data_IF_299103251342
#
_entry.id   IF_299103251342
#
_cell.length_a   1.000
_cell.length_b   1.000
_cell.length_c   1.000
_cell.angle_alpha   90.00
_cell.angle_beta   90.00
_cell.angle_gamma   90.00
#
_symmetry.space_group_name_H-M   'P 1'
#
loop_
_entity.id
_entity.type
_entity.pdbx_description
1 polymer ?
#
# COMPACT_ATOMS: atom_id res chain seq x y z
N UNK A 1 62.36 -50.48 45.69
CA UNK A 1 62.66 -49.84 43.80
C UNK A 1 61.20 -49.04 44.01
N UNK A 2 61.71 -47.99 43.23
CA UNK A 2 60.69 -47.34 42.26
C UNK A 2 59.26 -46.73 43.35
N UNK A 3 59.14 -45.66 43.86
CA UNK A 3 58.79 -44.52 43.16
C UNK A 3 57.26 -43.78 42.21
N UNK A 4 56.33 -42.90 42.78
CA UNK A 4 55.48 -42.46 41.81
C UNK A 4 54.11 -42.48 41.71
N UNK A 5 53.18 -41.83 41.46
CA UNK A 5 52.50 -40.86 42.37
C UNK A 5 51.09 -40.71 41.96
N UNK A 6 50.50 -39.74 42.84
CA UNK A 6 49.08 -39.28 42.97
C UNK A 6 48.26 -38.93 41.52
N UNK A 7 47.08 -39.33 41.46
CA UNK A 7 46.13 -38.69 41.11
C UNK A 7 44.44 -38.92 41.30
N UNK A 8 43.46 -37.65 41.44
CA UNK A 8 42.68 -37.80 42.04
C UNK A 8 41.66 -37.82 40.09
N UNK A 9 40.26 -37.52 40.63
CA UNK A 9 39.43 -37.19 39.05
C UNK A 9 38.97 -38.26 37.91
N UNK A 10 37.56 -38.57 38.02
CA UNK A 10 37.39 -37.69 37.27
C UNK A 10 35.21 -38.93 37.74
N UNK A 11 34.80 -37.92 38.45
CA UNK A 11 33.77 -37.85 38.14
C UNK A 11 32.66 -36.60 37.88
N UNK A 12 32.63 -36.27 36.59
CA UNK A 12 32.20 -35.29 35.72
C UNK A 12 30.78 -35.81 35.30
N UNK A 13 29.65 -35.36 36.49
CA UNK A 13 28.00 -35.35 35.89
C UNK A 13 28.13 -34.31 34.55
N UNK A 14 27.60 -34.80 33.79
CA UNK A 14 27.29 -34.23 32.48
C UNK A 14 25.43 -33.17 32.96
N UNK A 15 26.26 -32.23 33.61
CA UNK A 15 24.87 -30.64 33.65
C UNK A 15 25.35 -30.03 32.06
N UNK A 16 24.79 -30.67 30.83
CA UNK A 16 24.97 -29.66 30.03
C UNK A 16 23.73 -28.45 30.30
N UNK A 17 24.52 -27.58 30.88
CA UNK A 17 23.17 -26.65 30.82
C UNK A 17 22.57 -26.32 29.75
N UNK A 18 21.16 -26.33 29.61
CA UNK A 18 20.00 -25.47 28.21
C UNK A 18 20.11 -24.18 28.35
N UNK A 19 21.45 -23.66 28.71
CA UNK A 19 21.21 -21.76 28.17
C UNK A 19 19.84 -22.09 26.94
N UNK A 20 19.03 -20.90 27.97
CA UNK A 20 18.03 -20.55 26.85
C UNK A 20 18.45 -19.96 25.64
N UNK A 21 18.77 -20.25 24.55
CA UNK A 21 19.06 -19.57 23.46
C UNK A 21 17.90 -18.10 23.07
N UNK A 22 18.17 -17.03 24.33
CA UNK A 22 17.08 -15.98 23.81
C UNK A 22 17.97 -15.82 22.23
N UNK A 23 17.46 -15.66 21.26
CA UNK A 23 17.86 -15.86 20.27
C UNK A 23 17.46 -14.41 20.02
N UNK A 24 18.61 -13.43 20.26
CA UNK A 24 18.52 -11.61 19.98
C UNK A 24 17.61 -11.58 18.44
N UNK A 25 16.73 -10.89 18.60
CA UNK A 25 16.29 -10.14 17.84
C UNK A 25 17.01 -10.20 16.56
N UNK A 26 16.53 -10.02 15.02
CA UNK A 26 17.66 -9.66 13.83
C UNK A 26 18.01 -8.49 13.45
N UNK A 27 17.22 -7.72 14.32
CA UNK A 27 17.54 -6.20 14.46
C UNK A 27 17.99 -5.70 15.76
N UNK A 28 19.72 -5.19 15.33
CA UNK A 28 20.53 -4.77 16.58
C UNK A 28 19.86 -3.08 17.04
N UNK A 29 20.26 -2.72 18.27
CA UNK A 29 19.83 -1.30 18.84
C UNK A 29 20.14 -0.55 18.02
N UNK A 30 21.64 -0.62 16.79
CA UNK A 30 22.11 0.26 15.49
C UNK A 30 21.25 0.12 14.35
N UNK A 31 20.34 -0.63 14.67
CA UNK A 31 19.72 -0.52 13.45
C UNK A 31 18.81 0.72 13.10
N UNK A 32 18.62 1.33 11.89
CA UNK A 32 17.77 2.28 12.04
C UNK A 32 15.93 1.98 12.19
N UNK A 33 15.70 0.05 12.17
CA UNK A 33 14.61 -0.20 12.22
C UNK A 33 14.07 0.02 14.15
N UNK A 34 12.68 0.20 14.20
CA UNK A 34 12.41 0.61 15.60
C UNK A 34 12.55 -0.70 16.02
N UNK A 35 12.68 -0.91 17.44
CA UNK A 35 12.16 -2.42 17.81
C UNK A 35 10.94 -2.19 18.97
N UNK A 36 10.53 -2.54 18.49
CA UNK A 36 8.82 -2.53 19.40
C UNK A 36 7.94 -3.86 20.09
N UNK A 37 7.83 -3.78 21.49
CA UNK A 37 7.28 -4.98 22.24
C UNK A 37 5.98 -5.08 22.23
N UNK A 38 5.01 -5.84 22.52
CA UNK A 38 4.05 -5.52 23.17
C UNK A 38 3.64 -4.23 23.80
N UNK A 39 4.52 -4.05 24.92
CA UNK A 39 4.54 -2.75 25.97
C UNK A 39 4.69 -2.05 25.51
N UNK A 40 5.19 -1.27 24.42
CA UNK A 40 5.30 -0.22 23.68
C UNK A 40 4.66 0.67 22.15
N UNK A 41 4.46 -0.70 22.05
CA UNK A 41 3.35 -0.79 20.62
C UNK A 41 2.36 0.50 20.74
N UNK A 42 1.69 0.30 22.04
CA UNK A 42 0.96 1.50 21.54
C UNK A 42 1.00 3.21 22.08
N UNK A 43 2.44 3.33 22.17
CA UNK A 43 2.73 4.27 22.43
C UNK A 43 3.91 5.13 21.41
N UNK A 44 4.49 3.63 20.48
CA UNK A 44 5.58 4.35 19.60
C UNK A 44 4.36 3.54 18.02
N UNK A 45 4.03 3.10 18.23
CA UNK A 45 2.82 3.09 17.17
C UNK A 45 1.55 3.21 16.81
N UNK A 46 0.50 2.79 18.06
CA UNK A 46 -0.58 3.13 17.93
C UNK A 46 -1.19 4.16 17.58
N UNK A 47 -0.34 4.51 19.17
CA UNK A 47 -0.91 6.34 19.19
C UNK A 47 -0.22 7.33 18.41
N UNK A 48 0.71 6.94 17.45
CA UNK A 48 1.23 7.96 16.61
C UNK A 48 0.68 9.14 15.84
N UNK A 49 1.28 10.10 15.62
CA UNK A 49 0.56 10.98 14.81
C UNK A 49 1.49 10.68 13.28
N UNK A 50 2.18 9.49 13.15
CA UNK A 50 3.20 9.42 11.87
C UNK A 50 2.73 8.08 11.67
N UNK A 51 2.37 7.85 10.02
CA UNK A 51 1.96 6.69 9.60
C UNK A 51 3.64 5.50 9.68
N UNK A 52 3.31 4.28 9.96
CA UNK A 52 4.38 3.15 10.38
C UNK A 52 4.00 2.06 9.74
N UNK A 53 5.14 1.65 9.30
CA UNK A 53 5.07 0.05 8.40
C UNK A 53 5.68 -0.95 9.60
N UNK A 54 5.22 -2.13 9.83
CA UNK A 54 5.57 -2.68 11.31
C UNK A 54 5.58 -4.33 10.78
N UNK A 55 6.65 -4.87 10.67
CA UNK A 55 7.61 -6.21 10.48
C UNK A 55 7.00 -6.81 11.58
N UNK A 56 6.24 -7.93 10.80
CA UNK A 56 5.98 -8.87 12.62
C UNK A 56 7.09 -10.52 11.94
N UNK A 57 7.92 -10.47 12.73
CA UNK A 57 8.83 -11.58 12.26
C UNK A 57 9.20 -12.40 13.02
N UNK A 58 10.18 -13.95 13.11
CA UNK A 58 10.67 -14.47 14.19
C UNK A 58 12.27 -14.55 13.89
N UNK A 59 13.46 -14.66 14.69
CA UNK A 59 14.72 -14.58 14.15
C UNK A 59 15.00 -15.73 13.59
N UNK A 60 14.57 -16.81 13.69
CA UNK A 60 14.79 -17.98 12.83
C UNK A 60 14.58 -17.76 11.75
N UNK A 61 13.58 -17.00 11.04
CA UNK A 61 12.82 -17.17 10.04
C UNK A 61 13.90 -16.68 8.63
N UNK A 62 14.17 -17.17 7.67
CA UNK A 62 15.25 -16.95 6.80
C UNK A 62 14.27 -15.81 5.44
N UNK A 63 12.94 -15.76 5.57
CA UNK A 63 12.65 -14.78 4.48
C UNK A 63 12.64 -13.34 5.29
N UNK A 64 12.43 -13.48 7.05
CA UNK A 64 12.62 -12.10 7.87
C UNK A 64 14.32 -11.56 7.74
N UNK A 65 15.22 -12.87 7.84
CA UNK A 65 16.72 -12.30 7.30
C UNK A 65 16.82 -11.87 6.14
N UNK A 66 16.07 -12.63 5.20
CA UNK A 66 16.32 -12.19 3.70
C UNK A 66 15.77 -10.98 3.68
N UNK A 67 14.71 -10.02 4.15
CA UNK A 67 14.14 -9.00 4.04
C UNK A 67 14.90 -7.81 4.97
N UNK A 68 15.21 -8.12 5.85
CA UNK A 68 16.35 -7.60 6.85
C UNK A 68 17.19 -6.40 6.23
N UNK A 69 17.84 -6.47 5.21
CA UNK A 69 18.53 -5.39 4.51
C UNK A 69 17.72 -4.42 3.25
N UNK A 70 16.60 -4.66 2.88
CA UNK A 70 15.81 -3.83 1.73
C UNK A 70 15.09 -3.00 3.04
N UNK A 71 14.64 -3.44 4.26
CA UNK A 71 13.73 -3.14 5.44
C UNK A 71 14.62 -2.00 5.99
N UNK A 72 16.20 -2.23 6.59
CA UNK A 72 16.44 -0.95 6.78
C UNK A 72 17.24 0.01 5.95
N UNK A 73 17.05 -0.22 4.72
CA UNK A 73 17.45 0.53 3.51
C UNK A 73 15.87 1.45 3.50
N UNK A 74 14.98 1.09 3.76
CA UNK A 74 13.59 1.45 3.98
C UNK A 74 12.94 2.58 4.92
N UNK A 75 14.09 2.08 6.23
CA UNK A 75 13.79 2.68 7.26
C UNK A 75 14.77 3.77 7.67
N UNK A 76 15.85 3.92 6.59
CA UNK A 76 16.82 5.00 6.15
C UNK A 76 16.03 5.96 5.77
N UNK A 77 15.55 5.50 4.62
CA UNK A 77 14.66 6.80 3.33
C UNK A 77 13.60 7.51 4.15
N UNK A 78 12.82 6.68 5.24
CA UNK A 78 11.30 7.21 5.17
C UNK A 78 11.78 7.87 6.93
N UNK A 79 13.01 7.72 7.17
CA UNK A 79 13.38 8.83 8.48
C UNK A 79 12.89 9.86 8.06
N UNK A 80 12.21 10.39 9.79
CA UNK A 80 11.15 12.05 9.71
C UNK A 80 10.59 11.54 9.09
N UNK A 81 9.73 10.87 7.98
CA UNK A 81 8.80 11.49 7.15
C UNK A 81 8.07 10.03 7.69
N UNK A 82 8.08 8.50 7.88
CA UNK A 82 7.02 7.70 8.48
C UNK A 82 8.21 7.09 9.36
N UNK A 83 7.43 5.88 10.91
CA UNK A 83 8.24 5.00 11.14
C UNK A 83 8.55 3.55 10.28
N UNK A 84 9.21 2.88 10.51
CA UNK A 84 9.47 1.65 10.47
C UNK A 84 10.07 0.91 11.18
N UNK A 85 9.36 -0.30 12.14
CA UNK A 85 9.25 -0.76 13.24
C UNK A 85 9.77 -2.66 12.88
N UNK A 86 9.75 -2.97 14.24
CA UNK A 86 9.15 -4.42 14.28
C UNK A 86 9.08 -5.08 15.08
N UNK A 87 8.49 -6.23 15.53
CA UNK A 87 8.43 -7.01 16.95
C UNK A 87 8.36 -8.16 16.17
N UNK A 88 8.96 -8.56 16.93
CA UNK A 88 10.06 -10.14 17.35
C UNK A 88 8.80 -10.58 17.79
N UNK A 89 8.24 -11.72 17.12
CA UNK A 89 6.76 -12.59 17.22
C UNK A 89 7.51 -13.83 17.94
N UNK A 90 8.13 -14.54 17.95
CA UNK A 90 8.93 -15.54 18.84
C UNK A 90 8.68 -15.46 20.19
N UNK A 91 9.17 -13.83 20.78
CA UNK A 91 9.25 -14.21 22.23
C UNK A 91 7.79 -13.84 22.64
N UNK A 92 7.73 -14.65 23.88
CA UNK A 92 6.47 -14.90 24.39
C UNK A 92 6.15 -13.55 25.39
N UNK A 93 6.45 -12.34 25.54
CA UNK A 93 5.95 -11.48 25.50
C UNK A 93 4.86 -10.67 24.52
N UNK A 94 5.74 -10.98 23.34
CA UNK A 94 4.77 -10.54 21.67
C UNK A 94 3.58 -11.05 21.41
N UNK A 95 3.96 -12.33 21.66
CA UNK A 95 2.85 -13.16 21.14
C UNK A 95 1.30 -12.51 21.44
N UNK A 96 0.84 -12.16 22.11
CA UNK A 96 -0.76 -11.69 22.52
C UNK A 96 -0.58 -10.29 21.30
N UNK A 97 0.16 -9.47 20.95
CA UNK A 97 0.28 -8.53 20.16
C UNK A 97 -0.08 -8.98 18.65
N UNK A 98 1.29 -10.09 18.38
CA UNK A 98 0.97 -10.83 16.97
C UNK A 98 0.02 -11.50 16.84
N UNK A 99 -0.98 -12.30 17.49
CA UNK A 99 -2.04 -12.20 17.86
C UNK A 99 -3.50 -11.96 17.31
N UNK A 100 -3.55 -10.65 18.09
CA UNK A 100 -3.88 -9.52 17.76
C UNK A 100 -4.06 -8.50 16.55
N UNK A 101 -2.80 -8.49 16.28
CA UNK A 101 -2.46 -8.04 14.34
C UNK A 101 -2.88 -8.93 13.74
N UNK A 102 -3.43 -10.43 13.61
CA UNK A 102 -3.48 -11.55 13.08
C UNK A 102 -2.44 -12.08 12.33
N UNK A 103 -1.71 -11.65 12.48
CA UNK A 103 -0.46 -12.52 11.84
C UNK A 103 -0.50 -13.97 12.24
N UNK A 104 -0.21 -14.58 10.64
CA UNK A 104 -0.24 -15.95 10.71
C UNK A 104 0.83 -16.66 9.86
N UNK A 105 1.69 -15.64 9.59
CA UNK A 105 3.46 -16.15 8.99
C UNK A 105 3.74 -14.87 9.18
N UNK A 106 5.29 -15.44 8.50
CA UNK A 106 6.29 -14.60 8.21
C UNK A 106 7.22 -14.42 7.72
N UNK A 107 7.85 -13.09 6.82
CA UNK A 107 7.25 -12.14 7.64
C UNK A 107 6.27 -11.84 7.30
N UNK A 108 5.27 -10.78 8.07
CA UNK A 108 4.22 -10.19 7.84
C UNK A 108 4.50 -8.65 7.73
N UNK A 109 4.18 -8.00 6.71
CA UNK A 109 3.94 -6.48 6.72
C UNK A 109 2.59 -5.94 7.30
N UNK A 110 2.39 -4.92 7.97
CA UNK A 110 1.11 -3.72 8.18
C UNK A 110 1.86 -2.63 8.32
N UNK A 111 1.08 -1.98 7.41
CA UNK A 111 0.93 -0.18 7.44
C UNK A 111 0.15 0.08 8.57
N UNK A 112 0.22 1.61 9.56
CA UNK A 112 -0.34 1.74 10.49
C UNK A 112 -0.64 2.95 10.14
N UNK A 113 -1.80 3.91 9.67
CA UNK A 113 -2.21 4.86 9.28
C UNK A 113 -2.47 5.65 11.02
N UNK A 114 -2.74 6.36 11.37
CA UNK A 114 -2.92 7.42 12.26
C UNK A 114 -4.55 7.72 11.81
N UNK A 115 -5.28 7.49 12.42
CA UNK A 115 -7.02 8.32 12.37
C UNK A 115 -7.18 9.37 13.43
N UNK A 116 -8.10 10.39 13.20
CA UNK A 116 -8.41 11.64 13.79
C UNK A 116 -9.01 11.12 15.09
N UNK A 117 -9.25 9.94 15.85
CA UNK A 117 -9.05 9.47 16.73
C UNK A 117 -8.09 9.30 17.22
N UNK A 118 -7.64 9.61 18.41
CA UNK A 118 -6.10 9.05 19.06
C UNK A 118 -6.61 7.62 19.42
N UNK A 119 -5.90 6.84 19.29
CA UNK A 119 -5.79 5.37 19.60
C UNK A 119 -6.29 4.25 19.00
N UNK A 120 -7.16 4.87 17.95
CA UNK A 120 -7.85 3.94 16.75
C UNK A 120 -7.26 4.12 15.66
N UNK A 121 -5.97 3.64 15.09
CA UNK A 121 -5.17 3.83 13.94
C UNK A 121 -6.06 2.69 12.88
N UNK A 122 -6.00 2.98 11.80
CA UNK A 122 -6.10 2.16 10.56
C UNK A 122 -4.96 1.21 10.33
N UNK A 123 -5.54 0.19 10.88
CA UNK A 123 -4.30 -1.08 10.22
C UNK A 123 -4.48 -2.10 9.23
N UNK A 124 -3.41 -1.80 7.79
CA UNK A 124 -3.74 -3.09 7.01
C UNK A 124 -2.26 -3.70 6.09
N UNK A 125 -2.61 -4.87 5.63
CA UNK A 125 -1.57 -5.30 5.77
C UNK A 125 -1.17 -5.25 4.17
N UNK A 126 0.24 -5.24 3.96
CA UNK A 126 1.01 -4.89 3.04
C UNK A 126 1.62 -6.00 2.37
N UNK A 127 0.83 -5.64 0.97
CA UNK A 127 1.14 -6.83 0.00
C UNK A 127 1.85 -6.44 -1.25
N UNK A 128 2.72 -5.49 -1.01
CA UNK A 128 3.29 -4.35 -2.45
C UNK A 128 4.97 -5.58 -2.29
N UNK A 129 5.60 -5.41 -3.38
CA UNK A 129 6.79 -6.14 -3.81
C UNK A 129 8.07 -5.51 -2.41
N UNK A 130 8.62 -6.50 -1.35
CA UNK A 130 9.52 -6.16 -0.66
C UNK A 130 10.89 -5.59 -0.78
N UNK A 131 10.91 -4.86 -1.79
CA UNK A 131 12.05 -4.21 -2.21
C UNK A 131 12.17 -2.81 -1.14
N UNK A 132 13.26 -2.38 -0.64
CA UNK A 132 13.04 -0.94 0.06
C UNK A 132 12.55 -0.19 -0.69
N UNK A 133 12.32 0.42 -2.04
CA UNK A 133 11.73 1.45 -2.71
C UNK A 133 10.17 1.51 -2.91
N UNK A 134 9.92 -0.12 -3.27
CA UNK A 134 8.50 -0.08 -2.91
C UNK A 134 7.87 -0.15 -1.54
N UNK A 135 8.95 -0.74 -0.44
CA UNK A 135 8.03 -0.03 0.72
C UNK A 135 7.91 1.47 0.95
N UNK A 136 8.98 1.79 1.14
CA UNK A 136 9.00 3.59 0.75
C UNK A 136 7.58 4.02 0.34
N UNK A 137 7.71 3.60 -1.29
CA UNK A 137 6.56 4.52 -1.93
C UNK A 137 5.36 4.05 -1.39
N UNK A 138 5.16 2.99 -1.07
CA UNK A 138 4.00 2.21 -0.29
C UNK A 138 3.42 2.97 1.06
N UNK A 139 4.61 3.12 1.96
CA UNK A 139 4.24 4.04 2.70
C UNK A 139 4.12 5.37 2.38
N UNK A 140 4.69 6.20 2.04
CA UNK A 140 4.51 7.29 1.64
C UNK A 140 3.20 7.40 1.05
N UNK A 141 2.53 6.67 0.12
CA UNK A 141 1.05 6.70 0.02
C UNK A 141 0.17 6.92 0.74
N UNK A 142 0.62 6.32 2.20
CA UNK A 142 -0.45 6.09 2.80
C UNK A 142 -0.66 7.34 4.30
N UNK A 143 0.53 8.23 3.89
CA UNK A 143 0.78 9.43 4.87
C UNK A 143 -0.40 10.28 4.64
N UNK A 144 -1.15 10.84 5.69
CA UNK A 144 -2.15 11.61 5.72
C UNK A 144 -2.03 12.65 4.94
N UNK A 145 -2.77 13.29 4.27
CA UNK A 145 -2.21 14.90 3.62
C UNK A 145 -3.26 16.04 4.18
N UNK A 146 -2.56 16.51 4.87
CA UNK A 146 -3.26 17.91 5.93
C UNK A 146 -2.74 19.37 5.31
N UNK A 147 -2.13 19.13 4.09
CA UNK A 147 -1.92 20.36 3.19
C UNK A 147 -2.89 20.76 2.66
N UNK A 148 -3.41 21.88 2.42
CA UNK A 148 -4.40 22.84 1.70
C UNK A 148 -3.67 23.31 0.36
N UNK A 149 -4.31 22.92 -0.30
CA UNK A 149 -3.69 22.94 -1.95
C UNK A 149 -5.02 24.76 -1.86
N UNK A 150 -4.18 25.89 -1.80
CA UNK A 150 -4.10 27.06 -2.16
C UNK A 150 -4.18 27.67 -3.63
N UNK A 151 -5.09 28.51 -4.19
CA UNK A 151 -5.37 28.33 -5.64
C UNK A 151 -5.22 30.83 -5.44
N UNK A 152 -5.62 31.56 -6.55
CA UNK A 152 -5.58 32.67 -6.72
C UNK A 152 -6.99 32.77 -6.11
N UNK A 153 -7.78 31.93 -6.26
CA UNK A 153 -9.20 32.02 -6.02
C UNK A 153 -9.75 32.03 -4.19
N UNK A 154 -8.87 31.11 -3.92
CA UNK A 154 -9.53 30.95 -2.00
C UNK A 154 -8.39 31.19 -1.14
N UNK A 155 -6.77 31.85 -1.89
CA UNK A 155 -5.98 32.54 -0.78
C UNK A 155 -6.55 33.61 -0.41
N UNK A 156 -7.44 34.80 -0.35
CA UNK A 156 -7.22 35.91 0.55
C UNK A 156 -8.32 34.98 1.54
N UNK A 157 -9.27 34.01 1.34
CA UNK A 157 -10.44 33.82 2.33
C UNK A 157 -9.29 32.72 3.58
N UNK A 158 -8.48 32.24 2.66
CA UNK A 158 -7.96 30.77 3.33
C UNK A 158 -6.52 32.16 4.67
N UNK A 159 -6.14 33.08 4.23
CA UNK A 159 -5.20 34.18 4.61
C UNK A 159 -6.11 34.79 6.16
N UNK A 160 -7.33 35.26 6.09
CA UNK A 160 -8.37 36.04 6.31
C UNK A 160 -8.64 34.84 7.90
N UNK A 161 -9.39 33.74 7.32
CA UNK A 161 -9.35 32.62 8.40
C UNK A 161 -8.49 32.30 10.04
N UNK A 162 -8.72 32.78 10.90
CA UNK A 162 -8.27 32.55 12.16
C UNK A 162 -6.67 33.54 11.71
N UNK A 163 -6.95 34.45 11.82
CA UNK A 163 -5.84 35.76 11.40
C UNK A 163 -4.92 35.30 12.35
N UNK A 164 -4.59 34.62 13.70
CA UNK A 164 -3.88 34.84 14.75
C UNK A 164 -2.73 33.62 14.25
N UNK A 165 -2.99 32.35 13.45
CA UNK A 165 -3.00 31.11 13.48
C UNK A 165 -1.65 31.28 12.22
N UNK A 166 -0.33 31.00 12.45
CA UNK A 166 0.75 30.74 11.23
C UNK A 166 0.57 29.87 10.46
N UNK A 167 0.83 30.39 8.89
CA UNK A 167 0.99 29.33 7.99
C UNK A 167 2.46 28.92 7.46
N UNK A 168 2.12 28.33 6.77
CA UNK A 168 3.52 27.69 6.19
C UNK A 168 2.99 27.36 4.56
N UNK A 169 3.63 28.09 3.21
CA UNK A 169 3.12 28.19 2.05
C UNK A 169 4.40 27.88 1.49
N UNK A 170 4.33 26.44 1.03
CA UNK A 170 5.21 26.17 -0.13
C UNK A 170 4.43 26.33 -1.35
N UNK A 171 5.42 27.47 -1.99
CA UNK A 171 5.02 27.51 -3.55
C UNK A 171 6.49 26.73 -4.50
N UNK A 172 5.75 25.69 -5.03
CA UNK A 172 6.03 24.48 -6.25
C UNK A 172 5.37 24.38 -7.57
N UNK A 173 6.62 24.00 -8.48
CA UNK A 173 5.87 23.74 -10.25
C UNK A 173 5.38 22.01 -10.04
N UNK A 174 5.50 21.42 -8.61
CA UNK A 174 4.92 20.15 -8.49
C UNK A 174 3.44 20.17 -8.46
N UNK A 175 2.27 18.98 -8.99
CA UNK A 175 1.12 18.94 -8.48
C UNK A 175 0.83 18.46 -7.26
N UNK A 176 1.70 17.14 -7.21
CA UNK A 176 1.67 16.30 -6.10
C UNK A 176 2.43 16.76 -4.95
N UNK A 177 1.58 16.75 -3.82
CA UNK A 177 2.36 17.26 -2.26
C UNK A 177 2.76 16.11 -1.73
N UNK A 178 4.62 16.46 -1.85
CA UNK A 178 5.41 16.09 -1.19
C UNK A 178 5.70 15.06 0.45
N UNK A 179 6.16 14.09 0.16
CA UNK A 179 6.44 13.43 1.62
C UNK A 179 6.01 14.32 2.90
N UNK A 180 7.47 15.01 2.33
CA UNK A 180 8.02 15.70 3.51
C UNK A 180 6.99 17.04 3.82
N UNK A 181 6.39 17.70 2.96
CA UNK A 181 5.21 18.67 3.51
C UNK A 181 4.23 17.96 3.86
N UNK A 182 3.66 16.66 3.72
CA UNK A 182 2.87 16.32 4.46
C UNK A 182 3.26 15.70 6.06
N UNK A 183 4.59 15.30 6.00
CA UNK A 183 5.19 15.26 7.69
C UNK A 183 4.96 16.56 7.92
N UNK A 184 5.49 17.47 7.48
CA UNK A 184 5.67 18.88 8.47
C UNK A 184 4.50 19.55 9.04
N UNK A 185 3.04 19.48 7.88
CA UNK A 185 1.70 19.45 8.24
C UNK A 185 1.05 18.39 8.99
N UNK A 186 1.99 17.63 9.60
CA UNK A 186 1.41 16.37 10.82
C UNK A 186 2.25 16.89 11.70
N UNK A 187 3.34 17.23 12.01
CA UNK A 187 4.50 17.57 13.04
C UNK A 187 3.64 19.27 13.78
N UNK A 188 3.42 20.07 12.66
CA UNK A 188 2.90 20.91 12.98
C UNK A 188 0.84 20.93 13.07
N UNK A 189 0.49 20.18 13.52
CA UNK A 189 -1.12 19.92 12.74
C UNK A 189 -1.54 20.92 13.99
N UNK A 190 -2.63 21.66 13.76
CA UNK A 190 -3.51 22.41 14.56
C UNK A 190 -2.76 23.68 15.07
N UNK A 191 -1.44 23.91 14.96
CA UNK A 191 -0.53 24.97 15.55
C UNK A 191 -0.04 25.84 14.23
N UNK A 192 0.59 25.44 12.86
CA UNK A 192 0.59 26.03 12.17
C UNK A 192 -0.02 25.40 10.82
N UNK A 193 -0.74 26.36 10.02
CA UNK A 193 -1.50 25.71 8.57
C UNK A 193 -0.75 25.30 7.73
N UNK A 194 -0.26 24.42 7.07
CA UNK A 194 0.50 24.13 5.95
C UNK A 194 0.07 23.84 4.50
N UNK A 195 -0.19 25.13 3.68
CA UNK A 195 -0.39 25.29 2.27
C UNK A 195 0.76 24.62 1.49
N UNK A 196 0.08 24.82 0.17
CA UNK A 196 0.67 24.32 -1.01
C UNK A 196 -0.08 25.45 -2.55
N UNK A 197 0.83 26.28 -3.12
CA UNK A 197 0.41 26.85 -4.13
C UNK A 197 1.24 26.37 -5.27
N UNK A 198 0.43 26.77 -6.74
CA UNK A 198 1.31 26.20 -7.72
C UNK A 198 2.09 27.47 -8.53
N UNK A 199 2.75 26.97 -8.85
CA UNK A 199 3.47 28.44 -10.20
C UNK A 199 2.76 28.84 -10.94
N UNK A 200 1.44 28.66 -11.30
CA UNK A 200 0.40 28.75 -12.45
C UNK A 200 -0.25 29.49 -11.46
N UNK A 201 -0.42 29.59 -10.54
CA UNK A 201 -1.07 30.78 -9.24
C UNK A 201 -0.66 32.34 -9.19
N UNK A 202 -0.96 33.10 -10.25
CA UNK A 202 0.18 34.06 -10.44
C UNK A 202 -0.40 35.15 -9.73
N UNK A 203 -1.22 35.18 -9.01
CA UNK A 203 -1.38 36.03 -8.07
C UNK A 203 -1.01 36.28 -6.82
N UNK A 204 -0.90 34.96 -6.53
CA UNK A 204 -0.56 34.61 -5.63
C UNK A 204 1.17 34.76 -5.08
N UNK A 205 1.48 34.24 -6.67
CA UNK A 205 3.34 34.33 -6.87
C UNK A 205 3.50 35.58 -6.64
N UNK A 206 3.20 36.67 -7.46
CA UNK A 206 3.35 37.87 -7.58
C UNK A 206 3.47 38.60 -6.14
N UNK A 207 2.02 37.85 -5.54
CA UNK A 207 1.63 39.04 -4.13
C UNK A 207 2.79 38.63 -2.88
N UNK A 208 3.22 37.33 -3.16
CA UNK A 208 4.74 36.78 -1.92
C UNK A 208 6.47 37.24 -2.76
N UNK A 209 6.05 38.03 -4.37
CA UNK A 209 7.21 37.98 -4.74
C UNK A 209 8.15 36.61 -5.35
N UNK A 210 7.58 35.93 -5.31
CA UNK A 210 8.10 34.22 -5.52
C UNK A 210 9.08 34.28 -6.65
N UNK A 211 10.33 34.44 -6.82
CA UNK A 211 10.91 34.22 -8.60
C UNK A 211 11.37 32.93 -8.69
N UNK A 212 11.56 32.14 -7.49
CA UNK A 212 12.45 30.67 -7.85
C UNK A 212 11.19 29.77 -7.11
N UNK A 213 11.85 28.24 -7.20
CA UNK A 213 10.65 27.09 -6.46
C UNK A 213 11.74 26.07 -6.69
N UNK A 214 11.43 25.11 -5.31
CA UNK A 214 10.44 25.49 -4.47
C UNK A 214 10.79 26.84 -3.89
N UNK A 215 10.25 27.39 -3.14
CA UNK A 215 10.17 28.08 -2.01
C UNK A 215 8.68 28.01 -0.66
N UNK A 216 9.57 28.31 0.37
CA UNK A 216 8.05 27.86 1.35
C UNK A 216 8.89 29.50 1.81
N UNK A 217 7.11 30.05 2.06
CA UNK A 217 7.05 31.50 2.89
C UNK A 217 6.45 31.13 4.41
N UNK A 218 7.01 31.87 5.38
CA UNK A 218 6.19 31.48 6.59
C UNK A 218 5.29 33.06 7.23
N UNK A 219 3.93 32.53 7.37
CA UNK A 219 2.82 33.65 8.19
C UNK A 219 3.05 33.88 9.05
N UNK A 220 3.47 34.66 10.43
CA UNK A 220 3.37 33.87 11.58
C UNK A 220 2.34 34.69 12.70
N UNK A 221 1.32 34.57 11.48
CA UNK A 221 0.23 35.22 12.43
C UNK A 221 0.08 36.73 12.90
N UNK A 222 -1.34 37.23 12.32
CA UNK A 222 -1.44 38.60 13.17
C UNK A 222 -0.91 39.42 12.00
N UNK A 223 -0.75 40.57 12.48
CA UNK A 223 -0.53 41.75 11.28
C UNK A 223 1.26 41.65 10.53
N UNK A 224 1.85 40.67 11.05
CA UNK A 224 3.00 40.25 10.58
C UNK A 224 3.74 40.06 9.24
N UNK A 225 4.84 40.62 9.09
CA UNK A 225 5.29 40.50 7.51
C UNK A 225 5.30 39.17 7.33
N UNK A 226 5.62 38.62 6.02
CA UNK A 226 6.04 37.11 5.09
C UNK A 226 7.21 37.36 5.74
N UNK A 227 7.48 35.60 5.95
CA UNK A 227 8.96 35.57 6.23
C UNK A 227 9.46 34.54 5.23
N UNK A 228 10.22 34.72 3.92
CA UNK A 228 10.76 33.81 3.14
C UNK A 228 11.87 33.03 3.57
N UNK A 229 11.88 31.58 3.54
CA UNK A 229 12.58 31.11 4.00
C UNK A 229 14.29 30.46 3.12
N UNK A 230 15.20 30.64 3.23
CA UNK A 230 16.31 30.60 2.32
C UNK A 230 16.88 29.61 2.48
N UNK A 231 16.83 28.59 3.36
CA UNK A 231 17.37 27.33 3.94
C UNK A 231 17.43 26.24 3.31
N UNK A 232 17.99 24.92 3.53
CA UNK A 232 18.39 23.63 2.83
C UNK A 232 16.77 22.91 3.08
N UNK A 233 16.44 22.54 2.19
CA UNK A 233 14.67 22.10 2.31
C UNK A 233 14.70 20.64 2.20
N UNK A 234 15.08 20.48 3.62
CA UNK A 234 15.47 19.33 4.82
C UNK A 234 14.26 19.54 5.84
N UNK A 235 13.73 18.39 6.31
CA UNK A 235 12.85 18.22 7.16
C UNK A 235 13.31 18.88 8.47
N UNK A 236 14.61 18.70 9.25
CA UNK A 236 14.99 18.89 10.54
C UNK A 236 15.00 20.69 10.46
N UNK A 237 15.90 21.39 9.24
CA UNK A 237 15.71 22.76 9.12
C UNK A 237 14.72 23.86 8.73
N UNK A 238 13.71 22.89 8.34
CA UNK A 238 12.30 23.52 8.25
C UNK A 238 11.80 23.63 9.35
N UNK A 239 11.52 22.38 9.87
CA UNK A 239 11.05 22.35 11.84
C UNK A 239 11.70 23.52 12.64
N UNK A 240 13.21 23.48 12.60
CA UNK A 240 14.08 24.59 13.46
C UNK A 240 13.29 26.24 12.87
N UNK A 241 13.44 26.67 11.39
CA UNK A 241 11.99 27.54 10.65
C UNK A 241 10.61 27.80 11.47
N UNK A 242 10.14 26.87 11.53
CA UNK A 242 9.03 26.68 11.75
C UNK A 242 8.84 27.16 13.41
N UNK A 243 9.66 26.54 14.11
CA UNK A 243 10.05 26.69 15.98
C UNK A 243 9.91 28.13 15.80
N UNK A 244 10.41 28.98 15.56
CA UNK A 244 10.24 30.68 15.85
C UNK A 244 8.70 31.15 15.94
N UNK A 245 7.49 30.03 15.36
CA UNK A 245 6.16 30.45 15.63
C UNK A 245 5.59 29.09 16.47
N UNK A 246 5.59 27.90 16.52
CA UNK A 246 5.36 27.11 17.05
C UNK A 246 6.44 25.36 17.29
N UNK A 247 6.28 25.16 18.08
CA UNK A 247 6.58 23.55 18.37
C UNK A 247 5.64 22.63 18.07
N UNK A 248 7.05 21.76 17.09
CA UNK A 248 6.19 20.26 16.76
C UNK A 248 5.59 19.96 17.46
N UNK A 249 4.95 18.94 17.34
CA UNK A 249 3.69 18.17 18.28
C UNK A 249 4.60 17.06 18.62
N UNK A 250 4.47 16.86 19.68
CA UNK A 250 4.80 15.66 20.26
C UNK A 250 4.59 14.33 20.61
N UNK A 251 4.98 13.01 19.83
CA UNK A 251 4.98 11.99 19.26
C UNK A 251 4.94 11.04 20.16
N UNK A 252 3.82 9.95 20.45
CA UNK A 252 2.69 10.45 20.64
C UNK A 252 1.96 12.15 21.04
N UNK A 253 0.93 11.84 20.25
CA UNK A 253 0.40 14.16 20.73
C UNK A 253 -0.11 13.38 22.10
N UNK A 254 0.01 13.91 23.22
CA UNK A 254 -0.27 14.15 24.41
C UNK A 254 -2.38 13.90 24.50
N UNK A 255 -2.44 13.08 25.62
CA UNK A 255 -3.95 12.65 25.24
C UNK A 255 -4.51 14.02 26.04
N UNK A 256 -5.33 14.52 25.58
CA UNK A 256 -6.51 15.46 25.73
C UNK A 256 -7.15 15.06 27.17
N UNK A 257 -7.17 15.63 27.93
CA UNK A 257 -7.69 15.06 29.57
C UNK A 257 -9.58 15.16 28.76
N UNK A 258 -10.02 14.47 28.77
CA UNK A 258 -11.35 14.07 28.92
C UNK A 258 -11.98 15.17 29.99
N UNK A 259 -12.71 15.61 29.88
CA UNK A 259 -12.78 16.59 30.67
C UNK A 259 -14.07 15.65 31.27
N UNK A 260 -13.99 15.68 32.51
CA UNK A 260 -14.57 14.87 33.58
C UNK A 260 -16.44 14.93 34.19
N UNK A 261 -17.03 14.71 33.17
CA UNK A 261 -18.47 14.35 33.68
C UNK A 261 -18.45 13.46 34.73
N UNK A 262 -18.91 13.98 35.66
CA UNK A 262 -19.17 13.42 37.39
C UNK A 262 -20.38 12.64 37.00
N UNK A 263 -20.60 11.31 37.91
CA UNK A 263 -21.37 10.50 38.81
C UNK A 263 -22.29 10.17 37.51
N UNK A 264 -22.82 8.48 37.52
CA UNK A 264 -23.41 7.95 38.95
C UNK A 264 -23.16 6.79 39.00
N UNK A 265 -22.82 5.96 39.85
CA UNK A 265 -22.68 4.73 40.67
C UNK A 265 -23.95 4.02 40.79
N UNK A 266 -23.80 2.74 39.98
CA UNK A 266 -24.46 1.33 40.28
C UNK A 266 -23.93 0.55 40.23
N UNK A 267 -23.47 -0.38 41.50
CA UNK A 267 -22.65 -1.82 41.54
C UNK A 267 -23.89 -2.84 41.71
N UNK A 268 -23.44 -4.15 40.71
CA UNK A 268 -24.11 -5.06 41.12
C UNK A 268 -23.26 -6.22 40.86
N UNK A 269 -23.05 -7.03 42.03
CA UNK A 269 -21.79 -7.70 42.21
C UNK A 269 -21.70 -9.41 41.07
N UNK A 270 -20.83 -10.17 41.38
CA UNK A 270 -20.20 -11.05 39.63
C UNK A 270 -21.31 -12.40 39.99
N UNK A 271 -20.94 -13.06 38.87
CA UNK A 271 -21.56 -14.83 39.06
C UNK A 271 -20.07 -15.29 38.61
N UNK A 272 -19.77 -16.07 39.14
CA UNK A 272 -18.31 -17.00 38.88
C UNK A 272 -19.34 -18.53 38.61
N UNK A 273 -18.94 -18.88 37.80
CA UNK A 273 -18.79 -20.56 37.36
C UNK A 273 -17.72 -21.12 36.21
N UNK A 274 -16.75 -21.09 36.74
CA UNK A 274 -15.29 -22.48 36.17
C UNK A 274 -16.16 -23.65 36.84
N UNK A 275 -15.90 -25.20 35.63
CA UNK A 275 -15.40 -25.88 36.23
C UNK A 275 -14.12 -26.19 35.61
N UNK A 276 -12.64 -26.89 35.86
CA UNK A 276 -12.03 -27.15 34.88
C UNK A 276 -11.81 -29.04 34.94
N UNK A 277 -10.94 -29.03 34.37
CA UNK A 277 -10.81 -30.61 33.60
C UNK A 277 -11.66 -31.74 33.19
N UNK A 278 -10.81 -32.85 32.43
CA UNK A 278 -9.62 -33.32 32.29
C UNK A 278 -9.85 -33.70 30.51
N UNK A 279 -8.66 -33.39 30.05
CA UNK A 279 -8.44 -35.21 29.56
C UNK A 279 -7.50 -34.91 28.42
N UNK A 280 -6.22 -35.68 29.01
CA UNK A 280 -5.18 -36.16 28.17
C UNK A 280 -4.99 -37.35 27.34
N UNK A 281 -5.27 -37.64 26.25
CA UNK A 281 -4.68 -38.67 25.56
C UNK A 281 -3.56 -38.06 24.49
N UNK A 282 -1.73 -39.00 24.58
CA UNK A 282 -1.25 -39.70 23.62
C UNK A 282 -1.21 -39.09 22.33
N UNK A 283 0.42 -38.84 22.30
CA UNK A 283 1.61 -38.88 21.20
C UNK A 283 1.29 -40.18 20.42
N UNK A 284 1.13 -39.50 18.99
CA UNK A 284 1.75 -41.36 18.62
C UNK A 284 2.90 -40.67 17.19
N UNK A 285 4.06 -40.86 17.66
CA UNK A 285 5.32 -40.44 17.10
C UNK A 285 5.08 -41.25 15.27
N UNK A 286 5.24 -40.61 14.47
CA UNK A 286 5.52 -41.32 13.24
C UNK A 286 6.33 -40.48 12.28
N UNK A 287 7.68 -40.75 12.64
CA UNK A 287 9.21 -40.83 11.53
C UNK A 287 8.81 -39.73 10.37
N UNK A 288 9.92 -39.21 10.66
CA UNK A 288 10.50 -38.54 9.28
C UNK A 288 11.08 -39.21 8.26
N UNK A 289 10.31 -39.10 7.08
CA UNK A 289 11.06 -39.11 5.82
C UNK A 289 11.80 -37.77 5.51
N UNK A 290 13.47 -38.02 4.92
CA UNK A 290 14.39 -37.45 4.37
C UNK A 290 13.60 -36.26 3.55
N UNK A 291 14.38 -35.96 2.91
CA UNK A 291 14.76 -34.86 1.55
C UNK A 291 14.46 -35.58 0.41
N UNK A 292 13.30 -35.45 -0.18
CA UNK A 292 13.34 -35.48 -1.50
C UNK A 292 12.71 -33.68 -1.97
N UNK A 293 13.30 -32.94 -2.70
CA UNK A 293 12.97 -32.02 -3.59
C UNK A 293 12.05 -32.03 -4.32
N UNK A 294 10.58 -32.17 -4.09
CA UNK A 294 9.50 -32.06 -4.89
C UNK A 294 8.75 -30.77 -4.82
N UNK A 295 9.30 -29.85 -6.07
CA UNK A 295 8.57 -28.87 -6.70
C UNK A 295 7.01 -28.84 -6.68
N UNK A 296 6.16 -28.09 -5.42
CA UNK A 296 5.14 -28.29 -5.26
C UNK A 296 4.06 -27.37 -6.42
N UNK A 297 3.73 -28.27 -7.71
CA UNK A 297 2.34 -27.76 -8.03
C UNK A 297 1.76 -26.65 -7.55
N UNK A 298 1.55 -25.13 -7.72
CA UNK A 298 0.39 -24.83 -7.17
C UNK A 298 -0.65 -25.08 -7.68
N UNK A 299 -1.86 -25.11 -7.19
CA UNK A 299 -3.17 -25.28 -8.36
C UNK A 299 -3.48 -24.26 -9.11
N UNK A 300 -3.72 -24.85 -10.12
CA UNK A 300 -3.70 -23.25 -11.60
C UNK A 300 -4.95 -22.83 -11.34
N UNK A 301 -4.68 -21.63 -11.86
CA UNK A 301 -6.07 -20.49 -11.59
C UNK A 301 -7.24 -21.21 -12.61
N UNK A 302 -8.57 -20.80 -12.94
CA UNK A 302 -9.04 -21.17 -13.55
C UNK A 302 -9.30 -20.29 -15.17
N UNK A 303 -9.54 -20.96 -16.01
CA UNK A 303 -9.18 -19.94 -17.38
C UNK A 303 -10.16 -18.85 -17.14
N UNK A 304 -9.72 -17.75 -17.90
CA UNK A 304 -10.64 -16.55 -17.82
C UNK A 304 -11.51 -16.53 -19.27
N UNK A 305 -12.88 -16.17 -19.28
CA UNK A 305 -13.86 -16.56 -20.35
C UNK A 305 -12.97 -15.90 -21.69
N UNK A 306 -13.72 -16.77 -22.66
CA UNK A 306 -13.07 -15.89 -24.29
C UNK A 306 -14.69 -15.69 -24.88
N UNK A 307 -14.60 -14.20 -25.28
CA UNK A 307 -15.60 -13.61 -26.24
C UNK A 307 -15.37 -13.67 -27.88
N UNK A 308 -15.64 -14.97 -28.46
CA UNK A 308 -15.74 -15.72 -29.70
C UNK A 308 -16.28 -14.43 -30.53
N UNK A 309 -17.31 -14.23 -30.04
CA UNK A 309 -18.11 -13.16 -30.95
C UNK A 309 -18.62 -11.54 -30.74
N UNK A 310 -18.66 -10.93 -32.00
CA UNK A 310 -18.68 -9.60 -31.35
C UNK A 310 -19.84 -9.14 -30.95
N UNK A 311 -21.03 -9.75 -30.47
CA UNK A 311 -22.14 -9.41 -29.99
C UNK A 311 -21.94 -9.57 -28.13
N UNK A 312 -21.09 -10.44 -27.84
CA UNK A 312 -21.04 -11.09 -26.79
C UNK A 312 -19.20 -9.81 -26.23
N UNK A 313 -18.51 -9.34 -27.17
CA UNK A 313 -17.75 -8.72 -26.67
C UNK A 313 -18.19 -7.34 -26.50
N UNK A 314 -19.42 -6.78 -27.41
CA UNK A 314 -19.87 -5.62 -27.24
C UNK A 314 -21.14 -5.61 -26.29
N UNK A 315 -21.50 -6.90 -25.66
CA UNK A 315 -22.69 -6.25 -24.47
C UNK A 315 -21.89 -6.72 -23.15
N UNK A 316 -20.33 -7.37 -23.16
CA UNK A 316 -19.53 -7.74 -21.89
C UNK A 316 -19.10 -6.54 -22.02
N UNK A 317 -18.69 -5.62 -22.94
CA UNK A 317 -17.52 -4.26 -22.30
C UNK A 317 -17.50 -2.97 -23.32
N UNK A 318 -18.52 -3.26 -24.71
CA UNK A 318 -18.22 -1.97 -25.29
C UNK A 318 -20.06 -1.70 -25.28
N UNK A 319 -20.62 -1.67 -25.07
CA UNK A 319 -21.88 -1.17 -24.35
C UNK A 319 -21.67 0.27 -23.65
N UNK A 320 -22.93 1.27 -23.98
CA UNK A 320 -22.81 2.50 -23.23
C UNK A 320 -22.64 2.52 -22.07
N UNK A 321 -23.59 1.27 -21.64
CA UNK A 321 -23.11 1.17 -19.86
C UNK A 321 -22.28 0.48 -19.35
N UNK A 322 -21.35 -0.40 -19.86
CA UNK A 322 -20.99 -1.09 -19.70
C UNK A 322 -19.57 -0.29 -18.88
N UNK A 323 -19.09 -1.15 -17.37
CA UNK A 323 -18.24 -0.52 -16.63
C UNK A 323 -16.53 -0.57 -17.25
N UNK A 324 -15.64 -1.01 -16.14
CA UNK A 324 -14.45 -1.56 -16.87
C UNK A 324 -14.33 -2.74 -17.08
N UNK A 325 -13.44 -2.90 -18.49
CA UNK A 325 -13.03 -4.36 -18.44
C UNK A 325 -11.89 -4.04 -18.66
N UNK A 326 -11.21 -5.95 -18.56
CA UNK A 326 -9.79 -5.97 -19.37
C UNK A 326 -9.80 -7.21 -20.14
N UNK A 327 -9.48 -6.66 -21.80
CA UNK A 327 -9.31 -7.69 -22.51
C UNK A 327 -7.55 -8.01 -23.03
N UNK A 328 -7.64 -9.21 -22.99
CA UNK A 328 -6.25 -9.88 -23.83
C UNK A 328 -6.78 -9.92 -25.47
N UNK A 329 -6.36 -9.28 -26.33
CA UNK A 329 -6.61 -9.32 -27.96
C UNK A 329 -5.32 -10.73 -27.77
N UNK A 330 -6.09 -11.70 -28.68
CA UNK A 330 -4.82 -13.10 -29.15
C UNK A 330 -4.48 -12.48 -30.55
N UNK A 331 -3.12 -12.84 -30.37
CA UNK A 331 -2.74 -12.96 -32.02
C UNK A 331 -3.35 -14.00 -32.49
N UNK A 332 -3.19 -13.71 -34.26
CA UNK A 332 -3.29 -15.07 -35.18
C UNK A 332 -2.51 -16.20 -34.98
N UNK A 333 -3.20 -17.15 -34.65
CA UNK A 333 -2.72 -18.50 -34.82
C UNK A 333 -2.77 -18.96 -35.74
N UNK A 334 -1.37 -19.62 -36.36
CA UNK A 334 -0.84 -20.28 -37.90
C UNK A 334 -1.43 -21.54 -37.90
N UNK A 335 -2.37 -22.32 -36.57
CA UNK A 335 -2.53 -23.68 -36.59
C UNK A 335 -3.64 -24.12 -35.32
N UNK A 336 -4.82 -24.77 -35.71
CA UNK A 336 -5.78 -24.49 -35.08
C UNK A 336 -5.88 -25.31 -33.06
N UNK A 337 -4.35 -26.32 -33.51
CA UNK A 337 -3.86 -27.48 -32.54
C UNK A 337 -2.42 -26.53 -31.82
N UNK A 338 -1.76 -25.66 -32.58
CA UNK A 338 -0.79 -25.14 -32.32
C UNK A 338 -0.21 -25.11 -30.80
N UNK A 339 0.62 -24.98 -30.06
CA UNK A 339 0.74 -24.69 -28.99
C UNK A 339 0.77 -23.18 -28.65
N UNK A 340 0.35 -22.13 -28.08
CA UNK A 340 0.10 -20.82 -27.90
C UNK A 340 1.81 -19.90 -27.48
N UNK A 341 2.13 -19.62 -28.15
CA UNK A 341 2.94 -18.69 -27.70
C UNK A 341 3.73 -18.07 -25.81
N UNK A 342 4.86 -18.40 -26.04
CA UNK A 342 5.28 -17.86 -25.05
C UNK A 342 4.30 -16.81 -23.84
N UNK A 343 4.70 -15.59 -24.71
CA UNK A 343 4.08 -14.48 -24.02
C UNK A 343 2.27 -14.93 -24.00
N UNK A 344 1.55 -15.63 -25.13
CA UNK A 344 0.08 -15.65 -24.74
C UNK A 344 0.17 -16.15 -23.60
N UNK A 345 0.69 -17.89 -23.65
CA UNK A 345 0.66 -18.44 -22.20
C UNK A 345 0.98 -17.30 -20.83
N UNK A 346 1.46 -16.27 -20.55
CA UNK A 346 2.04 -15.94 -19.55
C UNK A 346 0.97 -14.81 -19.47
N UNK A 347 0.59 -14.06 -20.79
CA UNK A 347 -0.37 -13.02 -20.41
C UNK A 347 -1.48 -13.85 -19.66
N UNK A 348 -2.09 -14.78 -20.10
CA UNK A 348 -3.03 -15.66 -19.97
C UNK A 348 -3.44 -16.62 -18.99
N UNK A 349 -2.22 -16.85 -18.09
CA UNK A 349 -1.56 -17.21 -16.90
C UNK A 349 -2.19 -16.13 -15.73
N UNK A 350 -1.26 -15.25 -16.10
CA UNK A 350 -1.26 -14.28 -15.22
C UNK A 350 -2.45 -13.62 -14.84
N UNK A 351 -3.19 -13.18 -15.94
CA UNK A 351 -4.84 -12.44 -15.74
C UNK A 351 -5.80 -13.59 -14.96
N UNK A 352 -5.55 -14.95 -15.11
CA UNK A 352 -6.27 -15.63 -14.68
C UNK A 352 -5.76 -16.09 -13.06
N UNK A 353 -4.46 -15.83 -12.45
CA UNK A 353 -4.13 -15.79 -11.27
C UNK A 353 -4.73 -14.60 -11.01
N UNK A 354 -4.69 -13.43 -11.18
CA UNK A 354 -5.27 -12.39 -11.04
C UNK A 354 -6.37 -12.35 -10.36
N UNK A 355 -7.57 -12.77 -11.33
CA UNK A 355 -8.94 -12.55 -11.43
C UNK A 355 -9.04 -13.97 -10.17
N UNK A 356 -8.29 -14.75 -10.56
CA UNK A 356 -9.06 -16.36 -9.16
C UNK A 356 -8.15 -15.46 -8.21
N UNK A 357 -7.32 -14.88 -7.60
CA UNK A 357 -6.90 -14.23 -6.36
C UNK A 357 -7.79 -13.36 -5.81
N UNK A 358 -8.38 -12.50 -7.16
CA UNK A 358 -9.36 -11.32 -6.19
C UNK A 358 -10.89 -12.10 -5.95
N UNK A 359 -11.28 -12.95 -6.51
CA UNK A 359 -12.02 -14.26 -6.29
C UNK A 359 -12.30 -14.82 -5.46
N UNK A 360 -11.43 -15.02 -4.99
CA UNK A 360 -11.12 -15.90 -3.54
C UNK A 360 -10.84 -15.08 -2.74
N UNK A 361 -10.30 -13.40 -2.62
CA UNK A 361 -10.85 -12.93 -1.62
C UNK A 361 -12.28 -12.00 -1.28
N UNK A 362 -13.17 -12.79 -1.83
CA UNK A 362 -14.94 -11.84 -2.02
C UNK A 362 -14.12 -10.29 -2.39
N UNK A 363 -13.68 -10.20 -3.04
CA UNK A 363 -13.36 -8.76 -3.59
C UNK A 363 -13.89 -8.14 -5.32
N UNK A 364 -15.03 -7.63 -5.53
CA UNK A 364 -15.42 -7.17 -6.81
C UNK A 364 -14.31 -6.69 -7.95
N UNK A 365 -13.77 -7.36 -8.48
CA UNK A 365 -12.67 -7.01 -9.53
C UNK A 365 -13.78 -6.59 -10.97
N UNK A 366 -13.44 -5.26 -12.06
CA UNK A 366 -14.12 -5.76 -13.12
C UNK A 366 -13.85 -7.24 -13.99
N UNK A 367 -14.40 -7.67 -15.18
CA UNK A 367 -14.42 -8.79 -15.80
C UNK A 367 -13.25 -8.78 -16.60
N UNK A 368 -11.94 -10.16 -16.85
CA UNK A 368 -11.28 -10.03 -17.52
C UNK A 368 -11.81 -11.10 -18.62
N UNK A 369 -11.37 -10.81 -19.81
CA UNK A 369 -11.99 -11.76 -21.07
C UNK A 369 -10.29 -11.98 -22.23
N UNK A 370 -10.58 -13.26 -22.53
CA UNK A 370 -9.42 -13.45 -23.68
C UNK A 370 -10.58 -12.91 -25.01
N UNK A 371 -10.35 -12.37 -26.22
CA UNK A 371 -10.80 -11.69 -27.62
C UNK A 371 -9.55 -12.67 -28.75
N UNK A 372 -10.33 -13.73 -29.14
CA UNK A 372 -9.54 -14.27 -30.32
C UNK A 372 -9.57 -13.95 -31.38
N UNK A 373 -8.29 -13.65 -32.76
CA UNK A 373 -8.67 -12.71 -33.72
C UNK A 373 -9.66 -13.39 -34.46
N UNK A 374 -10.32 -14.72 -34.49
CA UNK A 374 -11.98 -15.14 -35.24
C UNK A 374 -12.86 -13.88 -34.57
N UNK A 375 -12.37 -13.37 -33.58
CA UNK A 375 -13.80 -12.32 -33.24
C UNK A 375 -13.53 -11.13 -34.29
N UNK A 376 -14.41 -10.65 -35.25
CA UNK A 376 -13.96 -9.37 -35.72
C UNK A 376 -14.32 -7.73 -35.22
N UNK A 377 -14.57 -7.83 -34.24
CA UNK A 377 -14.76 -6.56 -33.26
C UNK A 377 -13.18 -6.40 -32.87
N UNK A 378 -12.41 -7.73 -32.55
CA UNK A 378 -10.98 -7.72 -32.18
C UNK A 378 -10.00 -7.07 -33.10
N UNK A 379 -10.73 -7.04 -34.30
CA UNK A 379 -9.57 -6.64 -35.39
C UNK A 379 -10.35 -4.74 -35.39
N UNK A 380 -11.39 -4.28 -34.98
CA UNK A 380 -12.17 -3.01 -35.12
C UNK A 380 -11.56 -2.61 -33.85
N UNK A 381 -10.96 -3.48 -33.05
CA UNK A 381 -10.44 -2.52 -31.83
C UNK A 381 -8.89 -2.32 -31.72
N UNK A 382 -8.03 -3.12 -32.71
CA UNK A 382 -6.80 -3.10 -32.59
C UNK A 382 -6.63 -1.72 -33.28
N UNK A 383 -7.39 -1.63 -35.01
CA UNK A 383 -7.22 -0.52 -35.47
C UNK A 383 -7.91 0.64 -34.76
N UNK A 384 -9.11 0.93 -34.20
CA UNK A 384 -9.20 1.97 -33.43
C UNK A 384 -8.42 2.62 -32.47
N UNK A 385 -8.11 1.75 -31.71
CA UNK A 385 -7.31 1.84 -30.86
C UNK A 385 -5.80 2.35 -31.29
N UNK A 386 -5.30 1.76 -32.12
CA UNK A 386 -3.79 2.20 -32.91
C UNK A 386 -2.92 1.07 -32.06
N UNK A 387 -3.32 0.04 -31.57
CA UNK A 387 -2.87 -1.24 -30.86
C UNK A 387 -2.52 -2.13 -32.00
N UNK A 388 -1.31 -2.41 -32.20
CA UNK A 388 -0.99 -3.82 -33.17
C UNK A 388 -1.87 -3.79 -34.45
N UNK A 389 -1.79 -3.60 -35.72
CA UNK A 389 -2.79 -3.68 -36.21
C UNK A 389 -2.45 -5.30 -37.32
N UNK A 390 -0.88 -5.03 -37.60
CA UNK A 390 -0.58 -6.71 -37.63
C UNK A 390 -1.22 -7.80 -36.70
N UNK A 391 -1.60 -8.30 -35.57
CA UNK A 391 -2.13 -8.99 -35.08
C UNK A 391 -1.44 -9.96 -34.81
N UNK A 392 0.01 -9.68 -34.58
CA UNK A 392 1.30 -10.66 -33.99
C UNK A 392 1.45 -10.61 -32.84
N UNK A 393 1.08 -9.91 -32.24
CA UNK A 393 1.22 -9.96 -30.83
C UNK A 393 0.04 -10.17 -29.62
N UNK A 394 0.30 -10.17 -28.32
CA UNK A 394 -0.97 -10.57 -27.70
C UNK A 394 -0.83 -9.16 -27.40
N UNK A 395 -1.69 -8.35 -26.90
CA UNK A 395 -2.05 -6.80 -26.49
C UNK A 395 -3.22 -6.82 -24.83
N UNK A 396 -2.67 -6.56 -24.22
CA UNK A 396 -3.43 -6.21 -23.04
C UNK A 396 -4.37 -4.86 -22.89
N UNK A 397 -5.20 -4.94 -22.90
CA UNK A 397 -6.14 -3.54 -23.10
C UNK A 397 -7.17 -3.33 -21.82
N UNK A 398 -7.43 -2.28 -21.13
CA UNK A 398 -8.49 -2.01 -20.42
C UNK A 398 -9.53 -0.88 -21.20
N UNK A 399 -10.65 -0.91 -21.03
CA UNK A 399 -11.68 -0.43 -21.35
C UNK A 399 -12.96 0.19 -20.31
N UNK A 400 -13.81 1.70 -20.80
CA UNK A 400 -14.83 1.58 -20.08
C UNK A 400 -15.66 2.55 -20.51
N UNK A 401 -16.90 1.47 -21.32
CA UNK A 401 -18.01 2.64 -22.15
C UNK A 401 -18.80 3.20 -21.78
N UNK A 402 -18.54 3.24 -20.12
CA UNK A 402 -19.67 4.26 -19.51
C UNK A 402 -18.80 5.44 -19.46
N UNK A 403 -17.70 5.74 -19.33
CA UNK A 403 -16.78 6.53 -19.00
C UNK A 403 -16.02 7.04 -20.00
N UNK A 404 -15.85 6.40 -21.35
CA UNK A 404 -15.15 6.77 -22.81
C UNK A 404 -13.60 6.52 -22.39
N UNK A 405 -12.97 5.57 -21.63
CA UNK A 405 -11.89 5.40 -21.40
C UNK A 405 -11.43 4.12 -21.85
N UNK A 406 -9.70 4.28 -22.47
CA UNK A 406 -9.25 3.22 -22.39
C UNK A 406 -7.63 3.44 -22.26
N UNK A 407 -7.16 2.37 -21.90
CA UNK A 407 -5.45 2.49 -21.53
C UNK A 407 -4.89 0.83 -22.46
N UNK A 408 -3.53 1.13 -22.64
CA UNK A 408 -2.69 -0.24 -23.06
C UNK A 408 -1.69 -0.73 -21.67
N UNK A 409 -2.29 -1.87 -21.81
CA UNK A 409 -0.88 -2.57 -20.81
C UNK A 409 1.03 -2.15 -21.44
N UNK A 410 1.84 -1.49 -21.18
CA UNK A 410 2.92 -1.66 -21.79
C UNK A 410 3.81 -2.79 -20.82
N UNK A 411 4.23 -3.62 -22.42
CA UNK A 411 4.87 -5.23 -21.75
C UNK A 411 6.23 -4.19 -21.77
N UNK A 412 6.62 -4.81 -20.53
CA UNK A 412 8.22 -4.65 -20.35
C UNK A 412 8.94 -5.95 -20.54
N UNK A 413 9.95 -5.39 -21.73
CA UNK A 413 10.51 -6.65 -22.44
C UNK A 413 9.99 -7.49 -23.03
N UNK A 414 8.54 -7.42 -23.65
CA UNK A 414 7.60 -8.12 -24.15
C UNK A 414 6.73 -9.01 -23.37
N UNK A 415 7.62 -8.82 -21.53
CA UNK A 415 6.92 -9.92 -20.70
C UNK A 415 5.26 -9.43 -20.27
N UNK A 416 5.15 -10.46 -19.74
CA UNK A 416 3.22 -10.30 -19.16
C UNK A 416 3.32 -10.53 -17.50
N UNK A 417 4.28 -11.06 -16.66
CA UNK A 417 4.54 -11.08 -15.64
C UNK A 417 3.50 -11.15 -14.60
N UNK A 418 2.86 -11.71 -13.87
CA UNK A 418 1.64 -11.63 -12.69
C UNK A 418 1.32 -10.46 -11.87
N UNK A 419 3.35 -10.17 -11.41
CA UNK A 419 3.12 -8.49 -10.53
C UNK A 419 2.64 -7.14 -11.09
N UNK A 420 3.37 -7.40 -13.01
CA UNK A 420 3.27 -5.93 -13.39
C UNK A 420 2.05 -5.69 -14.46
N UNK A 421 1.07 -7.02 -14.70
CA UNK A 421 -0.14 -6.75 -14.80
C UNK A 421 -0.83 -6.11 -13.67
N UNK A 422 -0.80 -7.41 -12.56
CA UNK A 422 -1.36 -6.85 -11.21
C UNK A 422 -1.17 -5.49 -10.63
N UNK A 423 -0.22 -4.82 -10.81
CA UNK A 423 0.27 -3.63 -10.41
C UNK A 423 -0.53 -2.52 -11.44
N UNK A 424 -0.47 -2.86 -12.52
CA UNK A 424 -1.59 -2.52 -13.87
C UNK A 424 -2.63 -2.56 -13.49
N UNK A 425 -3.10 -3.47 -13.19
CA UNK A 425 -5.08 -3.73 -12.68
C UNK A 425 -4.98 -2.99 -11.83
N UNK A 426 -4.24 -3.09 -10.68
CA UNK A 426 -4.64 -2.02 -9.78
C UNK A 426 -4.38 -0.74 -9.31
N UNK A 427 -3.59 -0.02 -10.61
CA UNK A 427 -3.91 1.55 -11.05
C UNK A 427 -4.65 1.47 -11.27
N UNK A 428 -5.65 0.90 -12.17
CA UNK A 428 -6.88 1.39 -13.09
C UNK A 428 -8.15 1.15 -12.09
N UNK A 429 -8.09 -0.05 -10.88
CA UNK A 429 -9.12 0.07 -9.66
C UNK A 429 -9.21 1.46 -8.92
N UNK A 430 -7.28 1.88 -8.76
CA UNK A 430 -7.63 2.72 -7.83
C UNK A 430 -7.79 4.29 -8.72
N UNK A 431 -7.79 4.01 -9.94
CA UNK A 431 -8.28 4.86 -10.82
C UNK A 431 -7.23 6.25 -11.29
N UNK A 432 -5.74 5.47 -11.29
CA UNK A 432 -5.02 6.05 -11.32
C UNK A 432 -3.74 5.62 -12.70
N UNK A 433 -2.93 6.52 -12.73
CA UNK A 433 -2.18 6.53 -14.73
C UNK A 433 -3.48 7.45 -15.46
N UNK A 434 -2.41 7.77 -17.14
CA UNK A 434 -2.83 8.26 -18.28
C UNK A 434 -4.33 7.34 -18.81
N UNK A 435 -5.36 7.93 -19.00
CA UNK A 435 -6.68 7.29 -19.33
C UNK A 435 -6.52 7.52 -20.87
N UNK A 436 -6.99 7.28 -22.23
CA UNK A 436 -6.78 7.77 -22.99
C UNK A 436 -8.50 7.84 -23.44
N UNK A 437 -8.69 8.80 -24.15
CA UNK A 437 -10.33 8.90 -24.86
C UNK A 437 -10.39 8.19 -25.40
N UNK A 438 -11.86 7.12 -25.44
CA UNK A 438 -12.53 5.81 -26.18
C UNK A 438 -12.47 6.48 -27.53
N UNK A 439 -11.84 6.11 -29.02
CA UNK A 439 -12.60 6.50 -30.38
C UNK A 439 -13.98 6.24 -30.10
N UNK A 440 -14.24 7.73 -31.19
CA UNK A 440 -15.80 7.27 -32.01
C UNK A 440 -16.18 6.00 -32.45
N UNK A 441 -17.25 5.47 -32.18
CA UNK A 441 -17.98 3.84 -32.34
C UNK A 441 -17.40 2.69 -32.25
N UNK A 442 -16.41 3.11 -31.16
CA UNK A 442 -16.05 1.46 -30.39
C UNK A 442 -17.37 1.25 -28.99
N UNK A 443 -18.06 1.86 -28.60
CA UNK A 443 -19.29 1.90 -28.32
C UNK A 443 -20.43 1.30 -29.07
N UNK A 444 -20.62 0.92 -28.71
CA UNK A 444 -21.94 0.56 -29.54
C UNK A 444 -23.32 1.52 -29.59
N UNK A 445 -23.33 2.21 -30.63
CA UNK A 445 -24.61 3.57 -30.71
C UNK A 445 -26.27 2.97 -30.62
N UNK A 446 -26.76 3.41 -29.41
CA UNK A 446 -27.98 2.86 -29.09
C UNK A 446 -28.89 3.44 -30.56
N UNK A 447 -29.29 1.62 -31.49
CA UNK A 447 -30.65 2.05 -32.16
C UNK A 447 -31.33 2.31 -31.05
N UNK A 448 -32.23 3.41 -31.47
CA UNK A 448 -33.38 3.90 -30.89
C UNK A 448 -34.64 2.62 -31.99
N UNK A 449 -34.80 1.87 -30.89
CA UNK A 449 -36.05 1.03 -31.11
C UNK A 449 -37.22 1.95 -30.40
N UNK A 450 -37.44 3.19 -30.57
CA UNK A 450 -38.34 3.94 -30.08
C UNK A 450 -39.50 3.32 -31.48
N UNK A 451 -41.09 3.04 -30.88
CA UNK A 451 -41.83 2.40 -31.59
C UNK A 451 -42.90 3.37 -32.52
N UNK A 452 -42.79 2.24 -33.63
CA UNK A 452 -44.60 2.41 -34.16
C UNK A 452 -44.60 1.06 -34.87
N UNK A 453 -45.90 1.31 -34.15
CA UNK A 453 -46.55 -0.20 -34.25
C UNK A 453 -47.98 -0.11 -33.28
N UNK A 454 -48.90 1.27 -33.93
CA UNK A 454 -50.24 1.03 -33.64
C UNK A 454 -50.52 1.79 -35.48
N UNK A 455 -51.61 1.25 -35.66
CA UNK A 455 -52.22 1.91 -36.98
C UNK A 455 -51.69 1.29 -38.52
N UNK A 456 -52.16 0.30 -39.23
CA UNK A 456 -52.66 0.47 -39.85
C UNK A 456 -53.15 -1.07 -40.70
N UNK A 457 -54.80 -1.11 -40.76
CA UNK A 457 -55.20 -2.40 -41.36
C UNK A 457 -55.68 -3.95 -40.66
#
# INVERSE_FOLDING_TARGET
MMMQPSSAFLLVASLLAALPVNADGIYTKKSPVLQVTQKNYDQLIANSNHTSIVEFYAPWCGHCQNLKPAYEKAATSLDGLAKVAAVNCDEDENKPLCGRMGVQGFPTLKIVVPSKKPGSPRVEDYHGARSAKAIVDGVMGKIPNHVKRVTDKDLDQWLSQDKETPRALLFTEKGTTSALLRSLAIDFLGSVKVGQIRNKESEAVEKFGITEFPSLVLLPGGEKEPIVYDGEFKKNAIIEFLGQVATPNPDPAPVKPKAKSSKSSKASKPSSTAPAADDAEEAKSTESPQDDVKESKRAQAPPIDTLSTIEALETACLAPKSSTCVLALLPESKEADAEQPEPVKEALTSMSDIVHKYSQRQHKLFPFYSVPTTNSGAKTLRTKLGVSEDGESIEIIALNGRRGWWRRYEAVDGKFGVDAVEAWVDAIRLGEGAKNKLPEGVVATKEEKEGSGHDEL
#
